data_IF_429529899453
#
_entry.id   IF_429529899453
#
_cell.length_a   1.000
_cell.length_b   1.000
_cell.length_c   1.000
_cell.angle_alpha   90.00
_cell.angle_beta   90.00
_cell.angle_gamma   90.00
#
_symmetry.space_group_name_H-M   'P 1'
#
loop_
_entity.id
_entity.type
_entity.pdbx_description
1 polymer ?
#
# COMPACT_ATOMS: atom_id res chain seq x y z
N UNK A 1 -6.02 -2.07 16.98
CA UNK A 1 -5.41 -2.18 15.80
C UNK A 1 -4.37 -1.05 15.50
N UNK A 2 -3.35 -1.36 15.28
CA UNK A 2 -1.83 -0.47 15.19
C UNK A 2 -1.79 0.04 13.02
N UNK A 3 -1.43 1.17 13.23
CA UNK A 3 -1.09 1.27 11.49
C UNK A 3 -0.72 0.35 10.91
N UNK A 4 0.40 -0.84 11.31
CA UNK A 4 0.23 -1.60 10.68
C UNK A 4 -0.39 -2.61 10.24
N UNK A 5 -1.14 -2.91 10.99
CA UNK A 5 -2.01 -4.26 11.08
C UNK A 5 -2.89 -3.26 9.86
N UNK A 6 -3.43 -2.20 9.93
CA UNK A 6 -3.99 -1.65 9.07
C UNK A 6 -3.96 -1.80 7.42
N UNK A 7 -2.62 -1.39 7.91
CA UNK A 7 -2.08 -1.29 6.29
C UNK A 7 -1.82 -2.69 5.73
N UNK A 8 -1.43 -3.85 6.87
CA UNK A 8 -1.68 -5.36 6.02
C UNK A 8 -2.80 -5.53 6.10
N UNK A 9 -4.01 -5.59 6.69
CA UNK A 9 -5.72 -5.80 6.22
C UNK A 9 -5.92 -5.25 4.46
N UNK A 10 -5.19 -3.92 4.52
CA UNK A 10 -5.40 -3.48 2.96
C UNK A 10 -4.99 -4.03 1.91
N UNK A 11 -3.59 -4.32 1.99
CA UNK A 11 -2.64 -5.14 1.00
C UNK A 11 -2.70 -6.63 1.26
N UNK A 12 -3.36 -7.03 1.76
CA UNK A 12 -3.99 -8.67 1.95
C UNK A 12 -5.18 -8.85 1.25
N UNK A 13 -5.96 -7.51 1.29
CA UNK A 13 -7.42 -7.83 0.05
C UNK A 13 -6.66 -7.64 -1.42
N UNK A 14 -5.68 -6.88 -1.65
CA UNK A 14 -4.88 -6.80 -2.84
C UNK A 14 -4.12 -7.96 -3.22
N UNK A 15 -4.14 -8.90 -2.32
CA UNK A 15 -2.66 -10.23 -2.86
C UNK A 15 -3.25 -11.22 -2.18
N UNK A 16 -2.74 -12.26 -2.77
CA UNK A 16 -3.23 -13.73 -1.94
C UNK A 16 -2.34 -13.89 -0.74
N UNK A 17 -2.34 -13.11 -0.25
CA UNK A 17 -1.26 -12.94 0.60
C UNK A 17 -2.13 -12.69 2.78
N UNK A 18 -1.97 -13.93 3.26
CA UNK A 18 -2.73 -13.35 4.43
C UNK A 18 -1.99 -11.98 5.27
N UNK A 19 -3.18 -11.19 5.88
CA UNK A 19 -2.38 -10.04 6.58
C UNK A 19 -1.33 -10.17 7.41
N UNK A 20 -1.13 -11.38 8.52
CA UNK A 20 -0.36 -11.93 9.47
C UNK A 20 0.78 -12.03 8.33
N UNK A 21 0.67 -12.75 7.62
CA UNK A 21 2.03 -13.10 6.59
C UNK A 21 2.61 -11.81 5.51
N UNK A 22 2.11 -10.69 5.87
CA UNK A 22 2.23 -9.04 5.44
C UNK A 22 3.71 -8.93 6.39
N UNK A 23 4.92 -8.90 5.24
CA UNK A 23 6.45 -8.23 6.18
C UNK A 23 6.18 -6.76 5.85
N UNK A 24 5.98 -5.64 6.53
CA UNK A 24 6.05 -3.98 5.92
C UNK A 24 7.59 -3.67 6.16
N UNK A 25 8.39 -4.67 6.40
CA UNK A 25 9.77 -4.04 6.74
C UNK A 25 10.22 -5.06 5.50
N UNK A 26 10.03 -5.44 4.63
CA UNK A 26 10.45 -6.22 3.48
C UNK A 26 9.66 -5.98 1.86
N UNK A 27 10.66 -5.70 1.05
CA UNK A 27 9.89 -5.40 -0.25
C UNK A 27 8.71 -6.56 -0.15
N UNK A 28 7.49 -5.70 -0.74
CA UNK A 28 6.16 -6.55 -1.08
C UNK A 28 6.29 -6.28 -2.46
N UNK A 29 6.47 -7.59 -3.27
CA UNK A 29 6.01 -7.02 -4.52
C UNK A 29 4.62 -6.54 -5.48
N UNK A 30 5.05 -5.55 -6.22
CA UNK A 30 4.14 -5.09 -7.06
C UNK A 30 2.84 -5.92 -7.75
N UNK A 31 3.96 -6.92 -8.46
CA UNK A 31 3.50 -8.39 -8.81
C UNK A 31 2.51 -8.85 -7.83
N UNK A 32 2.06 -8.99 -6.26
CA UNK A 32 1.29 -8.66 -5.97
C UNK A 32 -0.19 -8.45 -5.77
N UNK A 33 0.11 -7.78 -6.15
CA UNK A 33 -1.26 -6.36 -6.74
C UNK A 33 -1.62 -6.13 -8.18
N UNK A 34 -3.08 -6.92 -8.49
CA UNK A 34 -3.00 -6.80 -9.92
C UNK A 34 -3.15 -5.38 -10.23
N UNK A 35 -2.64 -4.57 -11.72
CA UNK A 35 -2.86 -3.18 -11.73
C UNK A 35 -4.10 -2.85 -12.22
N UNK A 36 -5.33 -3.71 -12.48
CA UNK A 36 -6.20 -3.02 -12.33
C UNK A 36 -6.93 -2.65 -10.99
N UNK A 37 -6.02 -3.18 -10.05
CA UNK A 37 -6.54 -2.48 -8.09
C UNK A 37 -5.62 -1.78 -7.95
N UNK A 38 -4.72 -1.41 -8.43
CA UNK A 38 -3.85 -0.28 -8.01
C UNK A 38 -4.58 1.27 -7.76
N UNK A 39 -5.82 1.55 -8.45
CA UNK A 39 -6.47 2.66 -7.91
C UNK A 39 -7.33 2.70 -6.88
N UNK A 40 -7.83 1.66 -6.30
CA UNK A 40 -8.95 1.22 -5.17
C UNK A 40 -8.16 0.58 -4.09
N UNK A 41 -6.63 0.01 -4.64
CA UNK A 41 -5.65 -0.07 -3.34
C UNK A 41 -5.05 1.06 -2.37
N UNK A 42 -5.09 2.67 -3.75
CA UNK A 42 -4.80 4.28 -3.53
C UNK A 42 -5.89 4.18 -2.65
N UNK A 43 -6.91 4.62 -3.12
CA UNK A 43 -8.50 4.81 -2.52
C UNK A 43 -8.01 4.23 -1.17
N UNK A 44 -8.21 3.33 -0.84
CA UNK A 44 -8.28 2.49 0.45
C UNK A 44 -7.38 3.14 1.40
N UNK A 45 -5.86 3.37 1.06
CA UNK A 45 -4.86 4.02 2.04
C UNK A 45 -5.46 5.65 2.50
N UNK A 46 -6.04 6.59 0.96
CA UNK A 46 -6.60 7.54 1.03
C UNK A 46 -7.37 7.84 2.24
N UNK A 47 -8.57 6.75 2.19
CA UNK A 47 -9.69 6.97 3.09
C UNK A 47 -9.39 6.28 4.44
N UNK A 48 -8.59 5.39 4.58
CA UNK A 48 -8.64 4.85 5.69
C UNK A 48 -7.50 5.99 7.05
N UNK A 49 -6.48 6.37 6.03
CA UNK A 49 -5.94 8.22 7.09
C UNK A 49 -6.32 9.26 6.59
N UNK A 50 -7.00 9.53 5.77
CA UNK A 50 -7.86 10.77 5.29
C UNK A 50 -7.34 12.69 4.96
N UNK A 51 -5.87 11.97 5.49
CA UNK A 51 -4.98 13.26 5.49
C UNK A 51 -4.05 12.93 4.27
N UNK A 52 -4.05 11.98 3.34
CA UNK A 52 -3.14 11.74 2.41
C UNK A 52 -3.41 11.92 1.19
N UNK A 53 -2.45 13.34 0.32
CA UNK A 53 -3.13 13.57 -0.63
C UNK A 53 -3.24 12.31 -1.69
N UNK A 54 -3.84 11.73 -2.45
CA UNK A 54 -4.22 10.68 -3.34
C UNK A 54 -3.83 10.65 -4.78
N UNK A 55 -3.52 12.20 -5.22
CA UNK A 55 -2.45 12.24 -6.02
C UNK A 55 -0.94 12.23 -5.74
N UNK A 56 -0.53 12.50 -4.49
CA UNK A 56 0.92 12.67 -4.53
C UNK A 56 0.96 11.26 -4.11
N UNK A 57 0.31 10.23 -3.65
CA UNK A 57 0.46 8.52 -3.08
C UNK A 57 0.36 8.05 -4.77
N UNK A 58 -0.35 8.28 -5.42
CA UNK A 58 -0.74 7.75 -6.79
C UNK A 58 1.23 7.77 -7.44
N UNK A 59 1.78 9.19 -7.63
CA UNK A 59 2.49 9.28 -8.57
C UNK A 59 3.83 8.82 -7.62
N UNK A 60 4.17 8.76 -5.93
CA UNK A 60 5.35 8.30 -5.88
C UNK A 60 5.03 6.50 -5.77
N UNK A 61 4.09 5.74 -5.93
CA UNK A 61 3.54 4.09 -6.01
C UNK A 61 3.65 4.15 -7.13
N UNK A 62 3.09 4.81 -8.06
CA UNK A 62 2.86 3.90 -9.83
C UNK A 62 3.73 4.80 -10.76
N UNK A 63 3.96 6.20 -10.51
CA UNK A 63 4.67 6.53 -11.79
C UNK A 63 5.55 6.73 -11.80
N UNK A 64 6.46 7.56 -10.11
CA UNK A 64 7.97 7.83 -10.13
C UNK A 64 8.55 6.39 -9.96
N UNK A 65 7.71 5.00 -9.23
CA UNK A 65 8.57 3.69 -8.86
C UNK A 65 7.90 2.96 -9.68
N UNK A 66 9.00 1.88 -10.01
CA UNK A 66 8.26 1.02 -11.20
C UNK A 66 8.27 -0.66 -10.90
N UNK A 67 9.17 -0.49 -9.60
CA UNK A 67 9.46 -2.22 -9.27
C UNK A 67 8.95 -2.40 -7.54
N UNK A 68 8.72 -3.16 -7.19
CA UNK A 68 7.97 -3.85 -6.23
C UNK A 68 8.07 -3.59 -4.38
N UNK A 69 8.88 -2.33 -4.91
CA UNK A 69 9.70 -1.59 -3.57
C UNK A 69 8.56 -0.23 -2.99
N UNK A 70 7.53 -0.62 -3.94
CA UNK A 70 6.48 0.51 -3.72
C UNK A 70 5.42 0.55 -2.67
N UNK A 71 5.63 -0.30 -1.98
CA UNK A 71 4.56 -0.19 -0.70
C UNK A 71 5.23 0.41 0.43
N UNK A 72 6.46 0.12 0.67
CA UNK A 72 7.50 1.01 1.66
C UNK A 72 6.86 2.06 1.71
N UNK A 73 6.85 2.77 0.90
CA UNK A 73 7.08 4.51 0.73
C UNK A 73 5.25 4.82 1.43
N UNK A 74 4.30 3.86 1.27
CA UNK A 74 3.01 3.92 1.99
C UNK A 74 3.57 4.29 3.14
N UNK A 75 4.24 3.72 4.14
CA UNK A 75 4.76 3.93 5.58
C UNK A 75 5.24 5.11 5.66
N UNK A 76 5.32 5.67 4.97
CA UNK A 76 5.98 7.47 4.96
C UNK A 76 4.88 8.68 5.25
N UNK A 77 3.49 8.12 4.73
CA UNK A 77 2.12 8.37 4.73
C UNK A 77 1.71 8.27 6.20
N UNK A 78 1.75 7.25 6.98
CA UNK A 78 1.16 6.30 7.99
C UNK A 78 1.49 6.33 8.88
N UNK A 79 2.59 5.93 9.31
CA UNK A 79 3.67 5.48 10.00
C UNK A 79 3.98 6.70 11.32
N UNK A 80 3.68 8.23 10.52
CA UNK A 80 3.91 9.40 11.44
C UNK A 80 3.48 9.54 12.77
#
# INVERSE_FOLDING_TARGET
>A
MTNEEKLQKIIAAYTPLDYTKINLKRTIKDNYIATEFKDNFCDDICITWRKINATQLRNDMFVNLKTGEDILIILKYIML
#
